data_IF_142772369919
#
_entry.id   IF_142772369919
#
_cell.length_a   1.000
_cell.length_b   1.000
_cell.length_c   1.000
_cell.angle_alpha   90.00
_cell.angle_beta   90.00
_cell.angle_gamma   90.00
#
_symmetry.space_group_name_H-M   'P 1'
#
loop_
_entity.id
_entity.type
_entity.pdbx_description
1 polymer ?
#
# COMPACT_ATOMS: atom_id res chain seq x y z
N UNK A 1 8.30 -9.22 3.85
CA UNK A 1 7.87 -7.93 4.44
C UNK A 1 7.34 -7.80 5.39
N UNK A 2 7.31 -6.98 6.69
CA UNK A 2 6.57 -6.98 7.87
C UNK A 2 5.34 -5.82 8.27
N UNK A 3 3.81 -6.04 7.95
CA UNK A 3 3.40 -4.79 8.09
C UNK A 3 2.91 -4.66 9.49
N UNK A 4 3.18 -3.24 9.93
CA UNK A 4 2.57 -2.81 11.15
C UNK A 4 1.21 -2.44 11.50
N UNK A 5 0.61 -1.22 10.54
CA UNK A 5 -0.79 -1.15 10.53
C UNK A 5 -1.11 -0.74 9.21
N UNK A 6 -2.34 -0.80 9.14
CA UNK A 6 -3.41 -0.18 7.76
C UNK A 6 -4.36 0.91 8.20
N UNK A 7 -4.50 1.90 7.15
CA UNK A 7 -5.03 2.91 7.68
C UNK A 7 -5.99 3.69 6.54
N UNK A 8 -7.35 3.87 6.22
CA UNK A 8 -7.70 4.57 5.13
C UNK A 8 -8.71 6.48 5.77
N UNK A 9 -7.71 6.93 4.35
CA UNK A 9 -7.84 7.91 4.45
C UNK A 9 -8.71 8.54 2.97
N UNK A 10 -9.45 9.54 3.54
CA UNK A 10 -10.07 10.09 2.20
C UNK A 10 -10.07 11.59 2.54
N UNK A 11 -9.27 12.16 1.19
CA UNK A 11 -8.81 13.27 1.27
C UNK A 11 -9.16 13.89 -0.06
N UNK A 12 -10.05 14.91 -0.42
CA UNK A 12 -10.43 15.45 -1.31
C UNK A 12 -11.45 14.57 -2.39
N UNK A 13 -11.60 13.93 -1.74
CA UNK A 13 -12.79 13.25 -2.50
C UNK A 13 -12.09 11.40 -2.87
N UNK A 14 -10.59 11.79 -2.89
CA UNK A 14 -9.84 10.58 -3.25
C UNK A 14 -9.49 9.76 -2.17
N UNK A 15 -9.21 8.22 -1.87
CA UNK A 15 -9.32 7.25 -1.22
C UNK A 15 -8.15 7.08 -1.35
N UNK A 16 -6.86 6.83 -0.36
CA UNK A 16 -5.51 6.23 0.14
C UNK A 16 -5.63 5.50 1.11
N UNK A 17 -5.38 4.49 1.30
CA UNK A 17 -4.71 3.29 2.08
C UNK A 17 -3.11 3.18 2.35
N UNK A 18 -2.97 3.77 3.79
CA UNK A 18 -1.61 4.18 4.34
C UNK A 18 -0.86 2.26 4.81
N UNK A 19 0.22 1.65 4.45
CA UNK A 19 0.20 0.79 5.21
C UNK A 19 1.59 0.41 5.75
N UNK A 20 1.71 1.05 7.06
CA UNK A 20 3.23 1.08 7.35
C UNK A 20 3.93 -0.53 7.47
N UNK A 21 5.05 -0.55 6.96
CA UNK A 21 5.92 -1.57 6.75
C UNK A 21 7.15 -1.83 6.46
N UNK A 22 7.84 -2.39 7.24
CA UNK A 22 9.65 -2.82 7.42
C UNK A 22 9.75 -3.70 6.60
N UNK A 23 10.92 -3.55 5.71
CA UNK A 23 11.31 -4.99 4.77
C UNK A 23 12.80 -5.73 5.76
N UNK A 24 12.79 -6.95 4.92
CA UNK A 24 14.06 -7.45 6.20
C UNK A 24 14.85 -7.25 6.10
N UNK A 25 15.32 -6.36 5.38
CA UNK A 25 17.41 -6.53 5.19
C UNK A 25 17.58 -4.96 5.62
N UNK A 26 16.24 -3.91 6.45
CA UNK A 26 16.52 -3.28 7.02
C UNK A 26 15.21 -2.64 8.29
N UNK A 27 15.44 -3.75 9.05
CA UNK A 27 14.51 -3.92 10.23
C UNK A 27 14.30 -2.72 11.43
N UNK A 28 14.75 -1.95 11.21
CA UNK A 28 14.85 -0.33 11.97
C UNK A 28 14.56 0.47 10.91
N UNK A 29 14.51 0.71 9.94
CA UNK A 29 13.11 1.46 8.83
C UNK A 29 11.72 1.37 9.02
N UNK A 30 11.10 2.40 9.52
CA UNK A 30 9.83 2.56 8.93
C UNK A 30 9.29 3.17 8.12
N UNK A 31 8.85 2.41 6.53
CA UNK A 31 8.00 3.00 5.60
C UNK A 31 6.83 2.74 5.80
N UNK A 32 5.86 4.16 4.46
CA UNK A 32 4.68 3.83 4.77
C UNK A 32 4.53 3.11 3.04
N UNK A 33 3.61 2.27 2.33
CA UNK A 33 3.27 2.04 1.48
C UNK A 33 1.65 2.81 1.37
N UNK A 34 1.89 4.28 0.85
CA UNK A 34 0.28 4.67 0.16
C UNK A 34 0.39 4.50 -1.36
N UNK A 35 -1.67 3.95 -1.06
CA UNK A 35 -2.03 3.57 -2.29
C UNK A 35 -2.96 4.27 -2.69
N UNK A 36 -3.33 4.59 -3.81
CA UNK A 36 -4.59 5.30 -4.36
C UNK A 36 -5.27 4.54 -4.52
N UNK A 37 -6.63 4.72 -4.37
CA UNK A 37 -7.40 3.35 -4.29
C UNK A 37 -8.90 4.54 -4.98
N UNK A 38 -9.39 4.23 -5.61
CA UNK A 38 -10.91 4.41 -7.23
C UNK A 38 -11.89 3.97 -6.03
N UNK A 39 -13.00 4.76 -6.68
CA UNK A 39 -14.28 3.78 -5.56
C UNK A 39 -14.73 3.03 -5.79
N UNK A 40 -14.10 2.14 -6.55
CA UNK A 40 -14.88 0.07 -6.46
C UNK A 40 -13.43 -0.76 -6.12
N UNK A 41 -12.57 0.04 -5.37
CA UNK A 41 -11.38 -0.25 -4.41
C UNK A 41 -10.39 -0.76 -5.53
N UNK A 42 -10.32 -0.71 -6.48
CA UNK A 42 -8.78 -0.64 -7.16
C UNK A 42 -8.06 0.26 -7.07
N UNK A 43 -6.86 -0.22 -7.03
CA UNK A 43 -5.58 0.82 -6.35
C UNK A 43 -4.97 1.10 -7.68
N UNK A 44 -5.07 2.62 -7.92
CA UNK A 44 -4.50 2.60 -8.93
C UNK A 44 -2.76 3.31 -9.33
N UNK A 45 -2.41 3.55 -7.50
CA UNK A 45 -0.94 4.31 -7.70
C UNK A 45 -0.44 3.46 -6.34
N UNK A 46 0.92 3.08 -6.29
CA UNK A 46 1.56 2.79 -5.62
C UNK A 46 3.01 3.28 -5.28
N UNK A 47 3.08 4.04 -4.03
CA UNK A 47 4.12 4.65 -3.79
C UNK A 47 4.59 4.24 -2.49
N UNK A 48 5.69 4.10 -1.92
CA UNK A 48 6.73 4.44 -0.92
C UNK A 48 7.29 5.08 -0.37
N UNK A 49 7.28 5.45 0.86
CA UNK A 49 7.50 6.78 1.54
C UNK A 49 8.60 6.74 2.71
N UNK A 50 9.62 6.80 2.85
CA UNK A 50 10.67 6.95 4.05
C UNK A 50 10.19 8.50 4.40
N UNK A 51 10.11 8.50 5.91
CA UNK A 51 9.90 10.23 5.95
C UNK A 51 9.52 11.17 5.16
N UNK A 52 8.48 10.84 4.98
CA UNK A 52 7.92 11.64 3.77
C UNK A 52 8.56 12.08 2.42
N UNK A 53 9.81 11.41 1.84
CA UNK A 53 10.54 11.32 0.97
C UNK A 53 9.85 10.03 0.10
N UNK A 54 8.92 9.88 -1.24
CA UNK A 54 9.25 9.12 -1.99
C UNK A 54 10.43 8.48 -2.62
N UNK A 55 10.73 7.02 -2.24
CA UNK A 55 11.43 6.43 -3.00
C UNK A 55 11.83 5.42 -4.15
N UNK A 56 10.55 6.08 -5.12
CA UNK A 56 10.44 5.51 -6.17
C UNK A 56 10.68 3.96 -6.46
N UNK A 57 9.90 3.64 -5.54
CA UNK A 57 10.05 1.99 -5.13
C UNK A 57 9.18 1.14 -6.19
N UNK A 58 9.15 0.21 -6.62
CA UNK A 58 8.59 -0.75 -7.61
C UNK A 58 8.12 -1.90 -6.48
N UNK A 59 7.14 -2.14 -6.34
CA UNK A 59 6.76 -3.35 -5.46
C UNK A 59 6.47 -4.32 -6.24
N UNK A 60 7.34 -5.67 -6.08
CA UNK A 60 6.91 -6.75 -6.88
C UNK A 60 5.31 -7.23 -6.78
N UNK A 61 4.64 -8.11 -7.28
CA UNK A 61 3.56 -8.75 -7.49
C UNK A 61 2.97 -8.84 -6.42
N UNK A 62 4.06 -10.01 -5.73
CA UNK A 62 3.91 -10.71 -4.48
C UNK A 62 3.57 -9.85 -3.30
N UNK A 63 4.70 -8.62 -3.20
CA UNK A 63 4.52 -7.61 -2.17
C UNK A 63 3.44 -7.05 -2.38
N UNK A 64 2.36 -6.37 -3.32
CA UNK A 64 1.14 -6.00 -3.81
C UNK A 64 -0.03 -7.00 -3.25
N UNK A 65 0.42 -8.35 -3.36
CA UNK A 65 -0.95 -9.47 -3.09
C UNK A 65 -0.74 -9.55 -1.54
N UNK A 66 0.54 -9.69 -0.58
CA UNK A 66 0.92 -9.38 0.55
C UNK A 66 0.06 -7.98 1.36
N UNK A 67 0.16 -7.15 0.73
CA UNK A 67 0.00 -5.53 1.33
C UNK A 67 -1.70 -5.46 1.17
N UNK A 68 -2.50 -6.34 -0.25
CA UNK A 68 -4.05 -6.51 -0.67
C UNK A 68 -4.40 -7.40 0.32
N UNK A 69 -4.10 -8.45 0.97
CA UNK A 69 -4.11 -9.27 1.92
C UNK A 69 -4.38 -8.65 3.61
N UNK A 70 -3.10 -7.92 3.82
CA UNK A 70 -3.06 -7.33 5.27
C UNK A 70 -4.05 -6.25 4.76
N UNK A 71 -4.37 -5.32 4.09
CA UNK A 71 -5.26 -4.48 4.17
C UNK A 71 -6.78 -5.23 4.00
N UNK A 72 -7.08 -6.45 3.91
CA UNK A 72 -7.96 -7.12 4.10
C UNK A 72 -8.97 -7.46 5.31
N UNK A 73 -7.70 -7.92 6.34
CA UNK A 73 -7.76 -8.67 7.36
C UNK A 73 -7.84 -7.55 8.42
N UNK A 74 -7.97 -6.27 7.97
CA UNK A 74 -8.02 -5.27 8.40
C UNK A 74 -9.33 -4.64 7.85
N UNK A 75 -10.07 -5.27 7.41
CA UNK A 75 -11.20 -4.91 7.07
C UNK A 75 -11.48 -4.18 5.96
N UNK A 76 -10.46 -3.86 4.93
CA UNK A 76 -10.28 -2.55 3.79
C UNK A 76 -10.19 -3.73 2.74
N UNK A 77 -11.20 -3.71 1.60
CA UNK A 77 -11.05 -4.28 0.89
C UNK A 77 -10.54 -3.46 -0.79
N UNK A 78 -8.97 -3.86 -1.06
CA UNK A 78 -8.83 -3.58 -2.05
C UNK A 78 -8.31 -4.34 -2.97
N UNK A 79 -8.15 -3.96 -4.37
CA UNK A 79 -8.07 -4.95 -5.51
C UNK A 79 -6.65 -4.20 -6.86
N UNK A 80 -5.90 -5.16 -6.87
CA UNK A 80 -5.26 -4.60 -7.97
C UNK A 80 -6.15 -4.68 -9.22
N UNK A 81 -5.43 -3.33 -10.14
CA UNK A 81 -6.20 -3.09 -11.46
C UNK A 81 -6.19 -4.18 -11.72
N UNK A 82 -7.35 -5.52 -13.26
CA UNK A 82 -7.14 -6.25 -13.77
C UNK A 82 -5.93 -6.31 -14.46
N UNK A 83 -5.01 -6.37 -14.68
CA UNK A 83 -3.37 -6.08 -15.83
C UNK A 83 -4.13 -7.06 -17.20
N UNK A 84 -4.56 -6.47 -17.92
CA UNK A 84 -5.00 -7.37 -19.25
C UNK A 84 -3.65 -7.72 -19.88
N UNK A 85 -2.90 -8.86 -19.53
CA UNK A 85 -2.07 -9.92 -20.04
C UNK A 85 -1.46 -9.31 -21.50
#
# INVERSE_FOLDING_TARGET
MIMDYCEQEISEGQTYIHIGLQFEDEPDSLYVAELEVDEQGVVKLWHLFFNGFDCKYQFRPSEKEEMIHYAALQGITIREADGVK
#
